data_IF_919972544840
#
_entry.id   IF_919972544840
#
_cell.length_a   1.000
_cell.length_b   1.000
_cell.length_c   1.000
_cell.angle_alpha   90.00
_cell.angle_beta   90.00
_cell.angle_gamma   90.00
#
_symmetry.space_group_name_H-M   'P 1'
#
loop_
_entity.id
_entity.type
_entity.pdbx_description
1 polymer ?
#
# COMPACT_ATOMS: atom_id res chain seq x y z
N UNK A 1 29.51 2.13 -20.08
CA UNK A 1 29.29 3.37 -20.14
C UNK A 1 29.05 4.21 -18.91
N UNK A 2 27.89 2.91 -18.43
CA UNK A 2 27.35 3.63 -17.01
C UNK A 2 28.58 3.57 -15.19
N UNK A 3 28.84 1.99 -15.28
CA UNK A 3 29.87 2.02 -14.66
C UNK A 3 31.51 3.12 -14.37
N UNK A 4 31.73 3.56 -15.80
CA UNK A 4 32.85 4.14 -15.46
C UNK A 4 32.47 5.78 -15.25
N UNK A 5 31.14 6.42 -15.42
CA UNK A 5 30.93 7.34 -14.74
C UNK A 5 30.48 7.61 -13.66
N UNK A 6 29.75 6.38 -13.01
CA UNK A 6 29.25 5.99 -11.86
C UNK A 6 31.05 5.67 -10.90
N UNK A 7 31.71 5.17 -11.44
CA UNK A 7 33.00 5.40 -10.33
C UNK A 7 33.55 6.61 -10.21
N UNK A 8 33.55 7.39 -11.14
CA UNK A 8 34.11 9.25 -11.20
C UNK A 8 32.78 9.84 -10.43
N UNK A 9 31.98 9.68 -10.00
CA UNK A 9 30.89 10.56 -9.06
C UNK A 9 30.99 9.55 -8.19
N UNK A 10 31.59 8.82 -7.59
CA UNK A 10 31.74 7.55 -5.70
C UNK A 10 33.28 8.48 -5.67
N UNK A 11 34.50 8.58 -6.56
CA UNK A 11 35.27 8.97 -6.26
C UNK A 11 35.65 10.46 -6.12
N UNK A 12 34.47 11.57 -6.56
CA UNK A 12 34.52 12.77 -6.26
C UNK A 12 33.22 13.00 -4.59
N UNK A 13 32.77 12.12 -4.75
CA UNK A 13 32.17 12.38 -3.12
C UNK A 13 32.47 11.79 -1.94
N UNK A 14 33.88 10.92 -2.64
CA UNK A 14 34.44 9.69 -1.37
C UNK A 14 36.04 10.37 -0.58
N UNK A 15 36.58 11.56 -1.93
CA UNK A 15 37.51 12.08 -1.61
C UNK A 15 37.31 13.59 -1.39
N UNK A 16 37.41 13.79 -0.24
CA UNK A 16 37.49 15.33 0.50
C UNK A 16 38.63 16.50 -0.74
N UNK A 17 37.70 17.25 -1.51
CA UNK A 17 38.21 17.98 -2.62
C UNK A 17 39.89 18.72 -2.11
N UNK A 18 39.80 18.81 -0.71
CA UNK A 18 40.96 19.79 -0.03
C UNK A 18 42.36 18.85 0.79
N UNK A 19 42.32 17.78 0.37
CA UNK A 19 43.29 16.44 0.91
C UNK A 19 44.22 16.12 -0.68
N UNK A 20 44.12 16.43 -1.91
CA UNK A 20 44.43 15.89 -2.78
C UNK A 20 46.07 16.15 -3.36
N UNK A 21 46.29 17.46 -2.94
CA UNK A 21 47.40 18.19 -3.83
C UNK A 21 48.65 17.79 -3.20
N UNK A 22 48.36 16.80 -2.25
CA UNK A 22 50.16 16.90 -0.93
C UNK A 22 50.65 15.32 -1.09
N UNK A 23 50.22 14.22 -1.81
CA UNK A 23 50.56 13.03 -2.26
C UNK A 23 51.04 11.85 -2.93
N UNK A 24 51.07 11.33 -3.59
CA UNK A 24 51.18 10.25 -4.52
C UNK A 24 50.31 9.09 -4.33
N UNK A 25 49.85 8.90 -5.52
CA UNK A 25 48.35 7.99 -5.39
C UNK A 25 48.98 6.36 -5.24
N UNK A 26 49.32 5.80 -4.21
CA UNK A 26 49.23 4.51 -4.00
C UNK A 26 48.21 3.96 -4.42
N UNK A 27 48.12 2.77 -5.21
CA UNK A 27 46.80 1.64 -4.95
C UNK A 27 46.98 1.18 -3.78
N UNK A 28 45.90 1.77 -3.00
CA UNK A 28 45.62 0.95 -1.68
C UNK A 28 44.76 -0.74 -2.50
N UNK A 29 45.38 -1.73 -1.54
CA UNK A 29 44.23 -2.75 -1.99
C UNK A 29 42.97 -2.83 -1.91
N UNK A 30 42.28 -3.14 -2.67
CA UNK A 30 40.57 -3.40 -3.02
C UNK A 30 40.15 -3.85 -1.26
N UNK A 31 39.87 -2.74 -0.84
CA UNK A 31 39.08 -2.87 0.21
C UNK A 31 37.53 -3.57 0.26
N UNK A 32 37.04 -4.20 1.22
CA UNK A 32 36.28 -4.70 1.19
C UNK A 32 35.12 -4.05 1.07
N UNK A 33 33.94 -3.63 0.09
CA UNK A 33 33.29 -2.61 0.45
C UNK A 33 31.98 -2.64 1.71
N UNK A 34 32.16 -3.86 2.45
CA UNK A 34 31.38 -4.57 3.52
C UNK A 34 31.74 -4.23 5.00
N UNK A 35 33.47 -3.67 4.94
CA UNK A 35 33.98 -3.16 6.07
C UNK A 35 33.31 -1.85 6.76
N UNK A 36 32.36 -1.53 6.28
CA UNK A 36 31.58 -0.62 6.37
C UNK A 36 31.54 -0.07 8.12
N UNK A 37 31.77 1.59 8.00
CA UNK A 37 31.26 2.27 9.36
C UNK A 37 30.34 1.74 9.53
N UNK A 38 29.79 2.77 10.79
CA UNK A 38 28.84 2.65 11.83
C UNK A 38 27.84 2.50 10.56
N UNK A 39 26.57 1.58 11.20
CA UNK A 39 25.58 1.59 10.25
C UNK A 39 24.27 2.34 10.23
N UNK A 40 24.45 2.73 8.88
CA UNK A 40 23.93 3.93 8.67
C UNK A 40 21.79 3.70 8.88
N UNK A 41 21.36 4.16 9.81
CA UNK A 41 19.95 4.13 10.02
C UNK A 41 19.84 6.32 9.95
N UNK A 42 18.92 5.71 8.56
CA UNK A 42 18.34 7.37 8.73
C UNK A 42 16.43 7.24 8.32
N UNK A 43 16.53 8.75 8.45
CA UNK A 43 15.08 9.19 8.86
C UNK A 43 14.68 10.36 7.47
N UNK A 44 13.82 9.84 6.56
CA UNK A 44 13.62 10.53 5.74
C UNK A 44 11.93 11.38 6.12
N UNK A 45 12.19 12.27 6.48
CA UNK A 45 11.13 13.35 6.69
C UNK A 45 10.49 14.09 5.81
N UNK A 46 9.38 14.35 5.52
CA UNK A 46 8.29 15.33 4.79
C UNK A 46 7.11 15.64 5.02
N UNK A 47 6.68 16.91 4.76
CA UNK A 47 4.58 17.09 4.46
C UNK A 47 4.65 15.55 3.53
N UNK A 48 2.90 15.37 3.08
CA UNK A 48 2.35 14.65 2.21
C UNK A 48 3.00 15.43 0.90
N UNK A 49 3.00 14.70 -0.24
CA UNK A 49 3.62 15.73 -1.76
C UNK A 49 4.57 16.01 -1.59
N UNK A 50 5.26 15.86 -0.64
CA UNK A 50 7.10 16.95 -0.82
C UNK A 50 7.93 15.75 -1.57
N UNK A 51 7.91 14.83 -2.07
CA UNK A 51 8.12 13.92 -2.88
C UNK A 51 9.01 12.72 -2.62
N UNK A 52 9.00 12.33 -1.32
CA UNK A 52 9.20 11.00 -0.49
C UNK A 52 9.32 10.12 -1.00
N UNK A 53 8.23 10.05 -2.24
CA UNK A 53 8.30 8.57 -2.83
C UNK A 53 9.31 8.63 -4.57
N UNK A 54 9.54 9.81 -4.36
CA UNK A 54 10.33 10.03 -5.74
C UNK A 54 11.42 9.72 -5.51
N UNK A 55 12.35 10.33 -4.49
CA UNK A 55 13.26 10.17 -3.94
C UNK A 55 13.33 8.24 -3.68
N UNK A 56 12.77 7.56 -3.32
CA UNK A 56 12.67 6.20 -3.01
C UNK A 56 13.04 5.79 -4.51
N UNK A 57 12.29 5.91 -5.46
CA UNK A 57 12.26 5.41 -6.80
C UNK A 57 13.09 6.01 -7.86
N UNK A 58 14.11 6.68 -7.44
CA UNK A 58 15.46 7.44 -7.42
C UNK A 58 16.65 6.37 -7.07
N UNK A 59 16.73 6.29 -5.65
CA UNK A 59 17.30 5.53 -5.04
C UNK A 59 17.26 3.93 -5.94
N UNK A 60 16.35 3.71 -5.95
CA UNK A 60 15.92 2.29 -7.23
C UNK A 60 16.75 2.52 -8.29
N UNK A 61 16.46 3.01 -9.30
CA UNK A 61 16.72 3.59 -10.67
C UNK A 61 18.43 3.78 -10.61
N UNK A 62 18.67 4.12 -9.39
CA UNK A 62 20.23 3.83 -9.17
C UNK A 62 20.82 2.83 -8.75
N UNK A 63 20.46 2.03 -8.25
CA UNK A 63 20.72 0.68 -8.01
C UNK A 63 20.36 -0.39 -9.10
N UNK A 64 19.47 -0.15 -9.81
CA UNK A 64 19.21 -0.75 -10.94
C UNK A 64 20.62 -0.71 -12.32
N UNK A 65 20.46 0.99 -12.44
CA UNK A 65 21.24 1.16 -13.19
C UNK A 65 22.89 0.74 -12.91
N UNK A 66 23.03 0.71 -11.84
CA UNK A 66 24.25 -0.13 -10.92
C UNK A 66 24.42 -1.33 -11.06
N UNK A 67 23.74 -2.16 -11.45
CA UNK A 67 23.76 -3.51 -11.64
C UNK A 67 23.89 -4.03 -10.30
N UNK A 68 23.34 -3.97 -9.49
CA UNK A 68 22.67 -3.88 -8.00
C UNK A 68 20.98 -4.29 -7.44
N UNK A 69 20.42 -4.41 -8.76
CA UNK A 69 19.27 -4.63 -9.01
C UNK A 69 19.10 -6.23 -7.61
N UNK A 70 18.76 -5.53 -6.43
CA UNK A 70 17.99 -6.77 -5.29
C UNK A 70 18.52 -6.12 -3.97
N UNK A 71 20.02 -5.04 -3.93
CA UNK A 71 20.69 -4.59 -2.84
C UNK A 71 19.50 -3.51 -1.94
N UNK A 72 18.68 -3.10 -2.37
CA UNK A 72 17.65 -2.19 -1.74
C UNK A 72 16.46 -3.04 -1.79
N UNK A 73 15.97 -3.11 -0.31
CA UNK A 73 14.56 -3.68 -0.08
C UNK A 73 14.00 -2.86 0.36
N UNK A 74 12.79 -2.89 0.34
CA UNK A 74 11.93 -1.68 0.33
C UNK A 74 10.11 -2.47 1.25
N UNK A 75 9.88 -1.53 2.30
CA UNK A 75 8.68 -2.34 2.95
C UNK A 75 7.71 -1.25 3.28
N UNK A 76 6.50 -1.69 3.51
CA UNK A 76 5.75 -0.08 4.05
C UNK A 76 4.90 -0.82 4.96
N UNK A 77 4.13 0.18 6.07
CA UNK A 77 3.06 -0.20 6.60
C UNK A 77 1.96 -0.58 5.95
N UNK A 78 1.15 0.13 4.96
CA UNK A 78 0.35 -0.32 4.68
C UNK A 78 -0.28 -0.54 2.91
N UNK A 79 -0.95 -1.46 2.68
CA UNK A 79 -0.99 -2.00 1.22
C UNK A 79 -0.70 -1.17 -0.01
N UNK A 80 -1.62 0.06 0.57
CA UNK A 80 -1.56 1.54 -0.96
C UNK A 80 -0.28 1.76 -0.27
N UNK A 81 0.58 2.04 0.61
CA UNK A 81 2.37 2.62 0.85
C UNK A 81 2.67 2.11 -0.02
N UNK A 82 2.94 0.54 -0.09
CA UNK A 82 3.64 -0.27 -0.27
C UNK A 82 3.25 -0.30 -1.62
N UNK A 83 2.67 -0.31 -2.82
CA UNK A 83 2.11 -0.06 -3.88
C UNK A 83 2.49 0.75 -4.72
N UNK A 84 2.68 2.71 -3.63
CA UNK A 84 3.16 3.15 -4.27
C UNK A 84 4.80 3.59 -4.56
N UNK A 85 5.17 2.79 -3.81
CA UNK A 85 6.99 2.51 -3.47
C UNK A 85 7.21 0.78 -4.06
N UNK A 86 5.94 0.42 -5.12
CA UNK A 86 6.24 -1.02 -5.46
C UNK A 86 7.34 -1.84 -4.49
N UNK A 87 6.85 -2.01 -3.65
CA UNK A 87 7.46 -2.82 -1.86
C UNK A 87 6.25 -3.92 -1.36
N UNK A 88 6.85 -4.58 -0.86
CA UNK A 88 5.99 -5.66 0.02
C UNK A 88 5.69 -4.86 1.59
N UNK A 89 4.29 -5.27 1.98
CA UNK A 89 4.03 -4.90 3.29
C UNK A 89 4.82 -5.23 4.35
N UNK A 90 4.97 -4.92 5.80
CA UNK A 90 6.21 -5.07 6.66
C UNK A 90 5.63 -6.51 6.96
N UNK A 91 4.27 -7.03 7.06
CA UNK A 91 3.37 -8.38 7.18
C UNK A 91 4.20 -9.13 6.45
N UNK A 92 3.64 -8.99 4.81
CA UNK A 92 4.64 -10.09 4.17
C UNK A 92 5.98 -10.15 4.03
N UNK A 93 6.66 -9.10 4.05
CA UNK A 93 8.34 -9.12 3.77
C UNK A 93 9.21 -9.65 4.54
N UNK A 94 8.06 -10.02 6.07
CA UNK A 94 9.00 -10.49 7.21
C UNK A 94 7.52 -11.54 7.66
N UNK A 95 6.94 -12.56 7.06
CA UNK A 95 6.04 -13.26 7.33
C UNK A 95 5.56 -13.56 9.19
N UNK A 96 4.53 -12.18 8.94
CA UNK A 96 4.21 -11.49 10.57
C UNK A 96 2.96 -11.93 10.78
N UNK A 97 2.50 -12.32 12.03
CA UNK A 97 1.08 -12.53 12.10
C UNK A 97 -0.05 -11.03 11.94
N UNK A 98 -1.02 -11.49 11.43
CA UNK A 98 -1.73 -10.11 10.62
C UNK A 98 -2.30 -9.92 12.28
N UNK A 99 -2.47 -10.50 13.43
CA UNK A 99 -3.49 -10.35 14.93
C UNK A 99 -2.43 -10.67 15.25
N UNK A 100 -2.07 -10.13 16.51
CA UNK A 100 -0.89 -10.39 17.82
C UNK A 100 0.34 -10.41 16.97
N UNK A 101 1.85 -10.31 18.38
CA UNK A 101 2.82 -9.93 17.82
C UNK A 101 3.59 -11.49 17.16
N UNK A 102 4.77 -10.77 16.96
CA UNK A 102 5.75 -11.80 16.15
C UNK A 102 5.41 -12.54 14.81
N UNK A 103 6.31 -13.39 14.56
CA UNK A 103 6.53 -14.19 13.17
C UNK A 103 5.24 -14.76 12.98
N UNK A 104 4.55 -15.30 12.08
CA UNK A 104 3.97 -16.52 11.71
C UNK A 104 4.45 -17.66 11.54
N UNK A 105 5.63 -17.75 11.04
CA UNK A 105 6.94 -18.52 10.67
C UNK A 105 8.10 -18.30 10.68
N UNK A 106 9.05 -18.80 10.77
CA UNK A 106 10.56 -18.41 10.85
C UNK A 106 11.11 -18.19 9.40
N UNK A 107 11.78 -16.92 8.74
CA UNK A 107 12.37 -17.00 7.08
C UNK A 107 12.93 -18.22 6.52
N UNK A 108 12.48 -18.53 5.38
CA UNK A 108 12.82 -19.32 4.56
C UNK A 108 14.01 -19.65 3.84
N UNK A 109 14.92 -20.07 3.78
CA UNK A 109 16.04 -20.56 2.37
C UNK A 109 16.29 -19.06 1.60
N UNK A 110 15.18 -18.92 0.87
CA UNK A 110 15.00 -18.01 -0.39
C UNK A 110 15.14 -16.84 0.37
N UNK A 111 14.21 -16.25 1.13
CA UNK A 111 14.38 -15.41 2.16
C UNK A 111 15.60 -14.87 2.45
N UNK A 112 16.08 -15.73 3.29
CA UNK A 112 17.53 -15.52 3.80
C UNK A 112 18.35 -15.26 2.62
N UNK A 113 18.66 -15.86 1.17
CA UNK A 113 19.20 -15.67 0.27
C UNK A 113 19.23 -14.53 -0.29
N UNK A 114 18.00 -13.67 -0.86
CA UNK A 114 17.64 -12.70 -1.13
C UNK A 114 17.88 -11.64 -0.20
N UNK A 115 17.64 -11.48 1.24
CA UNK A 115 18.03 -10.60 2.31
C UNK A 115 19.74 -10.50 2.48
N UNK A 116 20.23 -11.37 2.35
CA UNK A 116 21.70 -11.28 2.21
C UNK A 116 22.37 -10.65 1.42
N UNK A 117 21.95 -10.51 0.05
CA UNK A 117 22.31 -9.62 -1.00
C UNK A 117 21.85 -7.82 -0.72
N UNK A 118 20.66 -7.79 0.38
CA UNK A 118 20.10 -6.54 0.70
C UNK A 118 21.50 -5.73 1.35
N UNK A 119 21.39 -4.28 1.28
CA UNK A 119 22.53 -3.69 1.47
C UNK A 119 21.96 -2.85 2.41
N UNK A 120 20.35 -1.79 1.82
CA UNK A 120 19.46 -0.80 2.59
C UNK A 120 18.23 -1.54 2.25
N UNK A 121 17.73 -1.34 3.59
CA UNK A 121 16.10 -1.32 3.97
C UNK A 121 15.49 0.27 3.93
N UNK A 122 14.47 -0.04 2.81
CA UNK A 122 13.85 1.44 3.21
C UNK A 122 12.05 1.13 3.70
N UNK A 123 11.57 1.79 4.61
CA UNK A 123 10.76 1.67 5.41
C UNK A 123 9.91 2.95 5.26
N UNK A 124 8.53 2.74 4.22
CA UNK A 124 7.81 3.72 4.29
C UNK A 124 6.73 3.93 5.32
N UNK A 125 6.04 4.94 5.58
CA UNK A 125 4.83 5.13 6.62
C UNK A 125 5.66 4.75 7.84
N UNK A 126 6.77 5.16 8.16
CA UNK A 126 7.45 4.73 9.64
C UNK A 126 6.09 5.65 10.73
N UNK A 127 5.79 6.51 10.36
CA UNK A 127 4.92 7.13 11.18
C UNK A 127 3.49 6.61 12.04
N UNK A 128 2.98 5.42 10.68
CA UNK A 128 1.98 4.82 10.71
C UNK A 128 1.86 3.32 11.80
N UNK A 129 3.71 3.03 11.95
CA UNK A 129 4.12 1.64 12.25
C UNK A 129 3.98 1.81 13.87
N UNK A 130 3.53 0.79 14.06
CA UNK A 130 3.32 0.74 15.91
C UNK A 130 4.77 -0.19 16.52
N UNK A 131 5.19 0.15 17.57
CA UNK A 131 6.50 -0.19 18.09
C UNK A 131 6.56 -2.00 17.99
N UNK A 132 5.04 -2.69 18.17
CA UNK A 132 5.57 -3.48 17.99
C UNK A 132 5.61 -4.56 16.87
N UNK A 133 4.90 -3.77 15.71
CA UNK A 133 5.63 -4.51 14.24
C UNK A 133 6.79 -4.29 13.80
N UNK A 134 7.24 -3.02 14.45
CA UNK A 134 8.27 -2.23 13.92
C UNK A 134 9.39 -3.78 14.60
N UNK A 135 9.55 -4.02 16.10
CA UNK A 135 9.78 -4.93 16.73
C UNK A 135 10.21 -6.43 16.03
N UNK A 136 8.78 -6.79 15.76
CA UNK A 136 8.66 -8.15 15.33
C UNK A 136 9.43 -7.88 13.74
N UNK A 137 9.20 -7.12 13.25
CA UNK A 137 10.22 -6.73 11.38
C UNK A 137 11.43 -6.59 12.01
N UNK A 138 12.23 -6.05 13.00
CA UNK A 138 13.69 -6.16 13.52
C UNK A 138 14.22 -7.56 13.81
N UNK A 139 13.39 -7.97 14.84
CA UNK A 139 13.83 -9.25 14.80
C UNK A 139 13.71 -10.32 14.15
N UNK A 140 12.71 -10.15 12.67
CA UNK A 140 12.84 -11.33 11.98
C UNK A 140 13.44 -11.35 10.95
N UNK A 141 14.56 -9.73 11.08
CA UNK A 141 15.40 -9.38 10.01
C UNK A 141 16.60 -9.94 10.23
N UNK A 142 16.88 -9.82 11.86
CA UNK A 142 18.01 -9.97 12.34
C UNK A 142 18.44 -11.83 12.03
N UNK A 143 16.90 -12.67 11.90
CA UNK A 143 16.92 -14.17 12.12
C UNK A 143 17.52 -14.16 10.41
N UNK A 144 17.33 -13.53 9.44
CA UNK A 144 18.22 -13.58 8.20
C UNK A 144 19.64 -13.13 8.24
N UNK A 145 19.97 -12.68 9.02
CA UNK A 145 21.80 -12.34 8.99
C UNK A 145 22.26 -12.56 10.05
N UNK A 146 23.96 -12.73 9.44
CA UNK A 146 24.92 -13.00 10.66
C UNK A 146 25.14 -12.10 11.58
N UNK A 147 24.43 -10.93 11.81
CA UNK A 147 24.83 -9.62 12.53
C UNK A 147 23.05 -9.60 13.60
N UNK A 148 22.65 -10.61 14.27
CA UNK A 148 21.51 -10.64 15.39
C UNK A 148 21.29 -9.26 16.41
N UNK A 149 22.49 -8.76 16.70
CA UNK A 149 22.30 -7.16 17.92
C UNK A 149 22.40 -6.47 17.13
N UNK A 150 22.18 -6.46 15.72
CA UNK A 150 21.84 -4.68 15.26
C UNK A 150 20.61 -4.47 14.82
N UNK A 151 20.43 -3.42 14.68
CA UNK A 151 19.02 -3.37 14.02
C UNK A 151 18.81 -3.76 12.76
N UNK A 152 17.84 -4.16 12.46
CA UNK A 152 17.75 -4.71 10.98
C UNK A 152 18.63 -5.74 10.27
N UNK A 153 19.04 -6.66 11.27
CA UNK A 153 20.05 -7.37 11.41
C UNK A 153 21.86 -6.55 10.72
N UNK A 154 21.77 -5.63 11.18
CA UNK A 154 23.00 -4.67 10.71
C UNK A 154 22.80 -4.24 9.17
N UNK A 155 21.75 -4.07 8.39
CA UNK A 155 21.49 -3.69 7.27
C UNK A 155 21.16 -2.16 7.60
N UNK A 156 22.16 -0.96 6.59
CA UNK A 156 21.28 0.42 5.82
C UNK A 156 19.78 0.59 6.15
N UNK A 157 19.27 1.31 6.79
CA UNK A 157 18.01 1.44 7.40
C UNK A 157 17.72 2.76 6.97
N UNK A 158 16.48 3.64 6.08
CA UNK A 158 16.44 4.30 5.59
C UNK A 158 14.94 4.30 5.85
N UNK A 159 14.49 5.26 7.27
CA UNK A 159 12.93 5.07 7.81
C UNK A 159 12.21 6.49 7.22
N UNK A 160 11.32 6.30 6.02
CA UNK A 160 10.26 7.43 5.79
C UNK A 160 9.02 7.31 6.02
N UNK A 161 8.56 8.91 6.55
CA UNK A 161 7.22 9.00 6.37
C UNK A 161 6.97 10.33 6.67
N UNK A 162 5.90 10.62 7.85
CA UNK A 162 5.30 12.37 8.38
C UNK A 162 4.93 11.90 9.89
N UNK A 163 5.91 11.98 11.24
CA UNK A 163 5.07 11.97 12.17
C UNK A 163 3.93 12.82 12.65
N UNK A 164 3.81 13.76 11.47
CA UNK A 164 2.28 14.38 11.73
C UNK A 164 1.18 13.90 11.25
N UNK A 165 1.30 12.64 10.95
CA UNK A 165 0.10 12.04 9.96
C UNK A 165 -0.86 11.62 10.57
N UNK A 166 -0.17 10.20 11.63
CA UNK A 166 -0.87 9.73 12.97
C UNK A 166 0.55 9.36 13.92
N UNK A 167 -0.27 8.96 14.98
CA UNK A 167 0.91 9.26 16.50
C UNK A 167 1.45 7.55 16.54
N UNK A 168 2.92 7.24 16.02
CA UNK A 168 3.52 6.16 16.61
C UNK A 168 4.02 6.40 17.70
N UNK A 169 4.36 5.76 18.78
CA UNK A 169 4.99 6.10 19.93
C UNK A 169 6.48 5.44 19.86
N UNK A 170 7.30 5.84 19.93
CA UNK A 170 8.63 4.90 19.46
C UNK A 170 9.71 5.25 20.00
N UNK A 171 10.00 5.59 21.25
CA UNK A 171 11.29 6.52 22.09
C UNK A 171 12.58 5.51 21.40
N UNK A 172 12.82 4.50 21.21
CA UNK A 172 13.98 3.75 20.93
C UNK A 172 14.35 3.89 19.60
N UNK A 173 13.55 4.22 18.92
CA UNK A 173 13.73 4.24 17.46
C UNK A 173 14.31 5.03 17.28
N UNK A 174 14.01 6.62 17.92
CA UNK A 174 15.15 8.00 18.19
C UNK A 174 16.37 7.84 18.06
N UNK A 175 16.07 7.03 19.23
CA UNK A 175 17.70 6.98 19.63
C UNK A 175 18.95 6.27 18.71
N UNK A 176 18.01 4.94 17.97
CA UNK A 176 18.47 4.75 16.82
C UNK A 176 19.07 5.48 15.21
N UNK A 177 18.45 6.57 15.17
CA UNK A 177 18.65 7.32 13.81
C UNK A 177 19.91 8.37 14.08
N UNK A 178 20.56 8.00 13.36
CA UNK A 178 22.21 9.02 13.05
C UNK A 178 22.02 9.74 12.12
N UNK A 179 21.16 9.84 11.18
CA UNK A 179 20.99 10.80 9.99
C UNK A 179 19.44 11.46 9.19
N UNK A 180 19.16 12.61 9.50
CA UNK A 180 17.69 12.66 9.37
C UNK A 180 17.59 13.89 8.04
N UNK A 181 16.74 13.94 7.01
CA UNK A 181 16.93 14.83 6.05
C UNK A 181 14.85 14.90 6.32
N UNK A 182 15.45 16.48 5.64
CA UNK A 182 13.47 16.69 5.77
C UNK A 182 12.97 17.35 4.63
N UNK A 183 12.29 16.87 3.55
CA UNK A 183 12.18 17.46 2.51
C UNK A 183 10.96 18.66 2.63
N UNK A 184 11.17 19.43 2.35
CA UNK A 184 10.72 21.07 3.01
C UNK A 184 9.67 21.53 1.49
N UNK A 185 10.05 20.77 0.57
CA UNK A 185 9.47 21.58 -0.50
C UNK A 185 7.86 20.70 -1.16
N UNK A 186 6.12 21.30 -0.97
CA UNK A 186 5.60 20.22 -1.70
C UNK A 186 5.50 20.61 -2.71
N UNK A 187 5.32 19.28 -3.95
CA UNK A 187 5.18 19.76 -5.25
C UNK A 187 3.65 19.58 -5.65
N UNK A 188 2.28 18.83 -4.96
CA UNK A 188 1.50 19.12 -5.29
C UNK A 188 0.35 19.91 -5.55
N UNK A 189 0.97 21.05 -4.44
CA UNK A 189 -0.31 22.17 -3.77
C UNK A 189 0.65 23.65 -4.70
N UNK A 190 1.69 23.06 -5.29
CA UNK A 190 2.73 24.75 -6.06
C UNK A 190 1.76 25.09 -6.71
N UNK A 191 0.74 24.61 -7.62
CA UNK A 191 -0.23 25.33 -7.97
C UNK A 191 -1.02 26.43 -7.22
N UNK A 192 -1.45 25.68 -6.17
CA UNK A 192 -2.12 26.68 -4.74
C UNK A 192 -1.44 27.01 -3.44
N UNK A 193 -0.67 27.87 -3.76
CA UNK A 193 0.06 28.12 -2.25
C UNK A 193 -0.99 28.41 -1.34
N UNK A 194 -2.02 28.98 -1.78
CA UNK A 194 -2.84 29.03 -0.17
C UNK A 194 -3.31 27.90 0.28
N UNK A 195 -3.77 27.11 -0.33
CA UNK A 195 -4.02 25.49 0.29
C UNK A 195 -2.72 25.18 0.55
N UNK A 196 -1.72 25.08 -0.04
CA UNK A 196 -0.76 24.66 0.56
C UNK A 196 -0.04 25.27 2.12
N UNK A 197 -0.28 26.61 2.49
CA UNK A 197 -0.27 27.06 3.48
C UNK A 197 -1.34 26.56 5.00
N UNK A 198 -2.37 26.27 4.28
CA UNK A 198 -3.32 25.67 5.01
C UNK A 198 -3.17 24.31 5.70
N UNK A 199 -2.30 23.58 4.80
CA UNK A 199 -1.98 21.82 4.99
C UNK A 199 -0.74 22.27 6.01
N UNK A 200 -0.43 23.11 5.79
CA UNK A 200 1.28 23.02 6.45
C UNK A 200 0.36 23.50 8.09
N UNK A 201 -0.33 24.49 7.86
CA UNK A 201 -0.91 25.06 9.22
C UNK A 201 -1.77 23.91 10.68
N UNK A 202 -2.36 23.57 9.60
CA UNK A 202 -3.58 21.90 9.78
C UNK A 202 -2.38 21.11 10.32
N UNK A 203 -0.87 20.90 9.95
CA UNK A 203 0.05 19.71 9.74
C UNK A 203 0.61 19.96 11.33
N UNK A 204 0.69 21.35 12.12
CA UNK A 204 1.45 22.09 13.16
C UNK A 204 0.50 21.48 14.04
N UNK A 205 -0.81 21.92 14.03
CA UNK A 205 -1.97 22.25 14.96
C UNK A 205 -2.21 23.83 14.58
N UNK A 206 -1.82 24.31 13.82
CA UNK A 206 -1.47 26.45 14.42
C UNK A 206 -2.80 26.49 13.29
N UNK A 207 -3.98 26.29 12.94
CA UNK A 207 -4.16 26.38 12.39
C UNK A 207 -4.97 28.27 12.10
N UNK A 208 -4.60 28.92 11.87
CA UNK A 208 -5.12 30.54 11.51
C UNK A 208 -6.53 30.78 11.09
N UNK A 209 -7.57 31.80 11.64
CA UNK A 209 -8.63 31.85 11.42
C UNK A 209 -9.00 32.37 10.16
N UNK A 210 -8.28 32.75 9.30
CA UNK A 210 -8.22 32.58 8.01
C UNK A 210 -8.37 31.44 7.09
N UNK A 211 -7.65 30.60 7.30
CA UNK A 211 -7.25 29.25 7.04
C UNK A 211 -8.85 27.87 7.23
N UNK A 212 -9.04 28.50 8.10
CA UNK A 212 -10.16 27.41 9.21
C UNK A 212 -11.60 28.17 8.22
N UNK A 213 -11.76 29.57 8.18
CA UNK A 213 -12.82 30.27 7.41
C UNK A 213 -12.80 29.58 5.97
N UNK A 214 -11.75 29.87 5.24
CA UNK A 214 -11.66 29.07 4.02
C UNK A 214 -12.03 27.40 3.87
N UNK A 215 -11.79 26.86 4.72
CA UNK A 215 -11.68 25.57 4.91
C UNK A 215 -13.67 25.60 5.12
N UNK A 216 -14.08 25.88 5.78
CA UNK A 216 -15.17 25.80 6.07
C UNK A 216 -16.54 26.49 4.59
N UNK A 217 -15.57 27.56 4.17
CA UNK A 217 -16.45 27.81 2.79
C UNK A 217 -16.49 27.23 1.62
N UNK A 218 -15.75 25.59 1.99
CA UNK A 218 -15.80 24.64 0.85
C UNK A 218 -16.90 23.12 1.50
N UNK A 219 -17.52 23.69 2.66
CA UNK A 219 -18.83 22.67 3.16
C UNK A 219 -19.60 23.29 2.63
N UNK A 220 -19.72 22.17 1.34
CA UNK A 220 -21.08 22.48 0.61
C UNK A 220 -22.25 21.90 1.08
N UNK A 221 -23.25 22.40 1.59
CA UNK A 221 -24.63 21.83 1.80
C UNK A 221 -25.05 20.76 0.98
N UNK A 222 -25.26 19.26 0.97
CA UNK A 222 -25.42 18.85 0.11
C UNK A 222 -26.73 19.21 -1.05
N UNK A 223 -26.21 19.61 -2.26
CA UNK A 223 -27.49 20.09 -3.11
C UNK A 223 -28.45 19.43 -3.47
N UNK A 224 -30.04 19.66 -3.32
CA UNK A 224 -31.20 18.95 -3.19
C UNK A 224 -31.23 18.47 -4.62
N UNK A 225 -30.30 18.79 -5.46
CA UNK A 225 -30.24 18.12 -6.87
C UNK A 225 -28.17 17.91 -7.15
N UNK A 226 -28.44 17.05 -7.32
CA UNK A 226 -26.85 17.22 -7.88
C UNK A 226 -26.93 17.15 -9.51
N UNK A 227 -26.38 18.31 -10.30
CA UNK A 227 -26.34 17.99 -11.43
C UNK A 227 -25.34 16.56 -11.82
N UNK A 228 -25.56 15.67 -12.36
CA UNK A 228 -24.44 14.47 -13.01
C UNK A 228 -24.15 14.62 -14.40
N UNK A 229 -22.78 15.22 -13.93
CA UNK A 229 -21.90 15.20 -14.79
C UNK A 229 -21.09 13.76 -14.80
N UNK A 230 -21.34 13.53 -16.23
CA UNK A 230 -20.90 11.83 -16.82
C UNK A 230 -19.59 10.84 -16.51
N UNK A 231 -18.14 11.69 -16.07
CA UNK A 231 -17.46 11.24 -15.83
C UNK A 231 -16.25 11.93 -14.78
N UNK A 232 -16.81 11.46 -13.55
CA UNK A 232 -15.14 11.42 -12.73
C UNK A 232 -15.60 10.75 -11.02
N UNK A 233 -14.74 9.74 -11.64
CA UNK A 233 -14.34 9.46 -10.03
C UNK A 233 -14.16 9.93 -9.11
N UNK A 234 -14.96 10.44 -7.87
CA UNK A 234 -15.27 11.22 -6.77
C UNK A 234 -15.43 10.41 -5.51
N UNK A 235 -13.81 10.52 -4.58
CA UNK A 235 -13.75 9.05 -3.41
C UNK A 235 -13.92 9.59 -2.45
N UNK A 236 -15.17 8.96 -1.77
CA UNK A 236 -15.37 9.73 0.06
C UNK A 236 -14.36 9.20 0.81
N UNK A 237 -14.09 10.20 1.42
CA UNK A 237 -13.47 9.67 2.55
C UNK A 237 -14.02 10.05 4.32
N UNK A 238 -13.94 8.94 4.73
CA UNK A 238 -14.96 8.95 6.19
C UNK A 238 -13.75 8.06 7.25
N UNK A 239 -14.04 8.62 8.28
CA UNK A 239 -13.88 8.71 9.71
C UNK A 239 -13.61 6.74 10.40
N UNK A 240 -14.75 6.12 10.14
CA UNK A 240 -15.18 4.57 10.28
C UNK A 240 -15.28 3.78 9.22
N UNK A 241 -14.59 2.67 9.43
CA UNK A 241 -15.17 0.99 7.92
C UNK A 241 -16.64 1.11 8.48
N UNK A 242 -17.43 1.43 9.51
CA UNK A 242 -18.68 1.22 9.47
C UNK A 242 -19.70 2.23 8.60
N UNK A 243 -19.10 3.35 8.64
CA UNK A 243 -19.84 4.47 7.81
C UNK A 243 -19.51 4.36 6.59
N UNK A 244 -17.96 3.96 6.02
CA UNK A 244 -17.49 3.67 4.70
C UNK A 244 -18.77 2.31 3.81
N UNK A 245 -18.54 1.11 4.70
CA UNK A 245 -19.41 0.62 4.32
C UNK A 245 -20.75 0.88 3.99
N UNK A 246 -21.40 1.76 4.71
CA UNK A 246 -23.11 1.61 4.97
C UNK A 246 -23.33 2.91 3.72
N UNK A 247 -22.28 3.79 3.27
CA UNK A 247 -22.36 5.03 2.41
C UNK A 247 -22.06 4.24 1.13
N UNK A 248 -21.26 3.08 0.98
CA UNK A 248 -21.26 2.34 -0.31
C UNK A 248 -22.28 1.23 -0.63
N UNK A 249 -22.90 0.83 0.46
CA UNK A 249 -24.23 -0.34 0.33
C UNK A 249 -25.48 1.17 -0.38
N UNK A 250 -25.51 2.31 0.32
CA UNK A 250 -26.36 3.14 -0.40
C UNK A 250 -26.39 3.63 -1.70
N UNK A 251 -24.95 4.24 -1.91
CA UNK A 251 -24.55 4.33 -3.07
C UNK A 251 -24.97 3.38 -4.16
N UNK A 252 -24.30 2.39 -3.57
CA UNK A 252 -24.66 1.53 -5.01
C UNK A 252 -26.38 1.50 -5.26
N UNK A 253 -27.21 1.22 -3.91
CA UNK A 253 -28.65 0.95 -4.27
C UNK A 253 -29.12 2.13 -5.48
N UNK A 254 -28.54 3.42 -5.09
CA UNK A 254 -29.14 4.10 -5.38
C UNK A 254 -28.98 4.84 -7.00
N UNK A 255 -27.77 4.10 -6.92
CA UNK A 255 -27.02 4.00 -8.65
C UNK A 255 -27.53 2.88 -9.61
N UNK A 256 -28.36 1.71 -9.11
CA UNK A 256 -28.55 0.76 -9.59
C UNK A 256 -30.29 1.02 -9.45
N UNK A 257 -30.96 1.90 -8.90
CA UNK A 257 -31.99 1.96 -9.32
C UNK A 257 -32.44 2.74 -10.08
N UNK A 258 -31.42 4.02 -9.88
CA UNK A 258 -31.68 5.36 -11.29
C UNK A 258 -31.03 4.84 -12.69
N UNK A 259 -30.24 4.14 -12.77
CA UNK A 259 -29.62 3.76 -13.97
C UNK A 259 -30.19 2.46 -14.25
N UNK A 260 -31.15 1.70 -13.59
CA UNK A 260 -31.83 0.69 -13.62
C UNK A 260 -30.46 -0.52 -13.86
N UNK A 261 -29.66 -0.45 -13.73
CA UNK A 261 -29.19 -2.04 -13.44
C UNK A 261 -29.31 -2.97 -12.64
N UNK A 262 -28.71 -4.32 -13.24
CA UNK A 262 -29.27 -5.10 -12.06
C UNK A 262 -27.94 -5.43 -10.83
N UNK A 263 -28.76 -5.20 -9.68
CA UNK A 263 -28.32 -5.68 -8.63
C UNK A 263 -28.10 -6.76 -8.37
N UNK A 264 -26.57 -7.14 -8.11
CA UNK A 264 -26.41 -8.59 -7.78
C UNK A 264 -25.78 -9.16 -6.36
N UNK A 265 -26.91 -9.65 -5.24
CA UNK A 265 -25.85 -10.35 -4.10
C UNK A 265 -25.12 -11.36 -3.61
N UNK A 266 -23.97 -11.22 -3.58
CA UNK A 266 -23.14 -12.29 -3.56
C UNK A 266 -22.91 -12.55 -2.12
N UNK A 267 -23.35 -13.30 -1.77
CA UNK A 267 -22.71 -14.66 -0.56
C UNK A 267 -21.82 -15.14 -0.01
N UNK A 268 -20.85 -14.83 0.70
CA UNK A 268 -19.57 -15.75 1.29
C UNK A 268 -20.05 -17.16 1.58
N UNK A 269 -19.25 -18.38 1.48
CA UNK A 269 -20.00 -19.29 1.78
C UNK A 269 -19.48 -19.66 3.18
N UNK A 270 -19.73 -20.54 3.92
CA UNK A 270 -19.37 -20.71 4.98
C UNK A 270 -18.91 -22.14 5.01
N UNK A 271 -17.93 -22.53 6.06
CA UNK A 271 -17.44 -24.21 5.62
C UNK A 271 -18.60 -24.71 6.95
N UNK A 272 -18.75 -25.87 6.76
CA UNK A 272 -19.65 -27.03 7.24
C UNK A 272 -19.56 -26.39 9.19
N UNK A 273 -18.63 -26.05 9.90
CA UNK A 273 -18.76 -25.74 11.29
C UNK A 273 -19.46 -24.45 11.82
N UNK A 274 -19.30 -23.88 10.54
CA UNK A 274 -20.09 -21.97 11.10
C UNK A 274 -21.38 -21.89 9.62
N UNK A 275 -21.55 -22.84 9.45
CA UNK A 275 -23.25 -22.73 8.42
C UNK A 275 -24.10 -23.10 9.11
N UNK A 276 -24.59 -23.29 10.67
CA UNK A 276 -25.71 -22.80 11.52
C UNK A 276 -25.42 -21.33 12.16
N UNK A 277 -24.03 -20.85 12.27
CA UNK A 277 -24.22 -19.45 12.81
C UNK A 277 -24.24 -18.63 11.62
N UNK A 278 -23.89 -18.32 10.82
CA UNK A 278 -23.75 -17.99 9.42
C UNK A 278 -25.01 -17.10 9.02
N UNK A 279 -26.25 -17.62 9.10
CA UNK A 279 -27.21 -16.49 8.82
C UNK A 279 -27.20 -15.38 9.84
N UNK A 280 -26.81 -15.82 10.85
CA UNK A 280 -26.94 -14.60 12.23
C UNK A 280 -25.75 -13.82 12.18
N UNK A 281 -24.46 -13.97 11.23
CA UNK A 281 -23.38 -13.01 11.34
C UNK A 281 -22.78 -12.79 9.43
N UNK A 282 -24.12 -12.85 8.78
CA UNK A 282 -23.61 -12.63 7.89
C UNK A 282 -23.80 -10.98 7.61
N UNK A 283 -24.51 -10.30 7.96
CA UNK A 283 -24.64 -8.96 8.59
C UNK A 283 -23.47 -8.63 9.28
N UNK A 284 -22.21 -9.07 10.05
CA UNK A 284 -20.96 -8.87 10.61
C UNK A 284 -20.49 -7.56 10.19
N UNK A 285 -19.47 -7.05 10.82
CA UNK A 285 -18.82 -5.80 10.36
C UNK A 285 -17.59 -6.88 9.70
N UNK A 286 -17.01 -5.81 8.56
CA UNK A 286 -15.65 -6.47 7.97
C UNK A 286 -14.56 -6.46 8.75
N UNK A 287 -14.69 -5.68 9.72
CA UNK A 287 -13.48 -5.28 10.72
C UNK A 287 -13.47 -7.08 11.28
N UNK A 288 -14.40 -7.83 11.64
CA UNK A 288 -14.13 -9.18 11.90
C UNK A 288 -13.76 -9.92 10.85
N UNK A 289 -14.22 -9.97 9.54
CA UNK A 289 -13.99 -10.96 8.92
C UNK A 289 -12.82 -10.36 7.83
N UNK A 290 -11.08 -9.92 8.57
CA UNK A 290 -10.61 -9.33 8.08
C UNK A 290 -11.02 -8.71 6.64
N UNK A 291 -11.96 -7.61 6.81
CA UNK A 291 -12.18 -6.64 5.14
C UNK A 291 -12.34 -7.48 4.17
N UNK A 292 -13.04 -8.80 4.39
CA UNK A 292 -13.77 -9.56 3.41
C UNK A 292 -15.10 -9.52 3.89
N UNK A 293 -16.07 -9.04 2.55
CA UNK A 293 -17.70 -8.88 3.46
C UNK A 293 -18.08 -10.03 3.14
N UNK A 294 -18.99 -10.60 3.93
CA UNK A 294 -19.51 -11.91 3.84
C UNK A 294 -20.86 -12.21 2.91
N UNK A 295 -21.55 -10.54 3.02
CA UNK A 295 -22.36 -10.18 1.91
C UNK A 295 -21.49 -9.04 1.13
N UNK A 296 -21.38 -9.22 -0.27
CA UNK A 296 -21.09 -8.09 -1.38
C UNK A 296 -22.17 -7.52 -2.04
N UNK A 297 -22.59 -6.30 -2.32
CA UNK A 297 -23.57 -6.27 -3.15
C UNK A 297 -22.78 -5.16 -4.53
N UNK A 298 -23.14 -5.73 -5.30
CA UNK A 298 -22.45 -5.22 -6.52
C UNK A 298 -22.78 -5.14 -8.03
N UNK A 299 -22.71 -4.65 -8.77
CA UNK A 299 -23.31 -4.39 -10.57
C UNK A 299 -22.34 -4.04 -11.64
N UNK A 300 -22.38 -4.43 -13.00
CA UNK A 300 -21.38 -4.34 -13.76
C UNK A 300 -21.09 -2.88 -13.75
N UNK A 301 -20.11 -2.78 -14.07
CA UNK A 301 -18.93 -0.99 -14.03
C UNK A 301 -19.29 -0.35 -12.66
N UNK A 302 -19.00 -1.17 -11.03
CA UNK A 302 -19.07 -0.75 -10.05
C UNK A 302 -17.63 -0.33 -9.76
N UNK A 303 -17.00 0.55 -9.29
CA UNK A 303 -15.60 1.18 -9.23
C UNK A 303 -15.05 0.22 -7.81
N UNK A 304 -14.20 -1.22 -7.48
CA UNK A 304 -13.90 -1.49 -6.62
C UNK A 304 -11.94 -1.12 -6.16
N UNK A 305 -12.08 -1.63 -4.85
CA UNK A 305 -10.25 -1.76 -4.81
C UNK A 305 -10.08 -2.95 -4.12
N UNK A 306 -9.14 -3.68 -4.85
CA UNK A 306 -8.84 -4.96 -4.76
C UNK A 306 -7.99 -4.90 -3.42
N UNK A 307 -8.17 -5.85 -2.62
CA UNK A 307 -8.27 -5.72 -1.15
C UNK A 307 -6.87 -7.06 -0.75
N UNK A 308 -6.88 -7.78 -2.05
CA UNK A 308 -6.36 -8.97 -1.37
C UNK A 308 -5.29 -9.44 -2.64
N UNK A 309 -4.73 -9.97 -3.25
CA UNK A 309 -3.56 -10.29 -4.17
C UNK A 309 -3.85 -11.94 -4.24
N UNK A 310 -4.94 -12.57 -5.61
CA UNK A 310 -4.58 -13.99 -5.96
C UNK A 310 -3.44 -14.29 -5.85
N UNK A 311 -3.40 -15.47 -5.39
CA UNK A 311 -1.47 -16.49 -5.54
C UNK A 311 -1.29 -16.62 -7.05
N UNK A 312 -2.28 -17.13 -7.90
CA UNK A 312 -2.18 -16.41 -9.24
C UNK A 312 -1.95 -15.30 -10.19
N UNK A 313 -2.22 -14.38 -9.32
CA UNK A 313 -1.33 -12.28 -9.70
C UNK A 313 -0.14 -12.36 -9.24
N UNK A 314 0.23 -13.28 -8.07
CA UNK A 314 1.25 -12.96 -7.06
C UNK A 314 2.89 -12.05 -7.99
N UNK A 315 2.63 -12.59 -9.09
CA UNK A 315 4.36 -12.26 -9.78
C UNK A 315 3.98 -10.93 -10.65
N UNK A 316 2.23 -10.49 -11.15
CA UNK A 316 2.09 -9.76 -11.76
C UNK A 316 2.42 -8.19 -11.13
N UNK A 317 3.65 -7.78 -11.09
CA UNK A 317 3.66 -6.48 -10.51
C UNK A 317 2.87 -5.46 -10.30
N UNK A 318 1.79 -5.62 -11.76
CA UNK A 318 0.70 -4.18 -11.78
C UNK A 318 -0.65 -4.45 -10.72
N UNK A 319 -0.65 -5.88 -9.82
CA UNK A 319 -1.51 -5.89 -8.95
C UNK A 319 -1.12 -5.92 -6.96
N UNK A 320 -1.24 -4.80 -6.44
CA UNK A 320 -0.97 -4.52 -5.30
C UNK A 320 -2.20 -4.68 -4.34
N UNK A 321 -2.20 -4.47 -3.01
CA UNK A 321 -3.22 -4.44 -2.57
C UNK A 321 -3.76 -2.55 -2.43
N UNK A 322 -4.75 -2.59 -2.76
CA UNK A 322 -5.05 -1.10 -3.10
C UNK A 322 -5.62 -0.73 -4.19
N UNK A 323 -5.24 -1.12 -5.57
CA UNK A 323 -5.41 -0.91 -6.81
C UNK A 323 -6.47 -1.03 -6.79
N UNK A 324 -6.88 0.14 -7.95
CA UNK A 324 -8.45 0.50 -8.60
C UNK A 324 -8.50 0.08 -9.60
N UNK A 325 -10.12 -0.70 -9.67
CA UNK A 325 -10.68 -1.18 -11.13
C UNK A 325 -11.68 -1.18 -11.01
N UNK A 326 -12.50 -2.03 -12.08
CA UNK A 326 -13.87 -1.85 -12.01
C UNK A 326 -14.52 -3.13 -12.57
N UNK A 327 -15.53 -3.26 -11.97
CA UNK A 327 -16.32 -4.79 -12.38
C UNK A 327 -16.38 -5.12 -13.71
N UNK A 328 -16.43 -5.80 -14.37
CA UNK A 328 -17.01 -5.62 -15.88
C UNK A 328 -17.49 -7.32 -15.67
N UNK A 329 -17.67 -8.31 -15.23
CA UNK A 329 -18.32 -9.35 -15.29
C UNK A 329 -17.95 -10.37 -14.10
N UNK A 330 -18.84 -11.67 -14.13
CA UNK A 330 -18.95 -12.83 -13.42
C UNK A 330 -18.75 -14.09 -14.26
N UNK A 331 -18.26 -14.97 -13.43
CA UNK A 331 -18.40 -16.44 -14.31
C UNK A 331 -18.94 -17.26 -13.03
N UNK A 332 -19.90 -18.76 -13.66
CA UNK A 332 -20.79 -17.59 -14.83
C UNK A 332 -21.30 -16.54 -15.02
N UNK A 333 -21.89 -15.98 -16.58
CA UNK A 333 -22.54 -15.35 -16.48
C UNK A 333 -23.50 -14.69 -15.54
N UNK A 334 -23.37 -13.70 -15.13
CA UNK A 334 -24.87 -13.66 -13.69
C UNK A 334 -26.27 -13.71 -14.76
N UNK A 335 -26.52 -13.65 -15.21
CA UNK A 335 -27.86 -14.26 -16.39
C UNK A 335 -27.90 -15.84 -16.57
N UNK A 336 -26.79 -16.06 -16.44
CA UNK A 336 -27.13 -17.93 -17.00
C UNK A 336 -26.75 -18.21 -15.12
N UNK A 337 -26.58 -17.81 -14.42
CA UNK A 337 -26.28 -18.01 -12.95
C UNK A 337 -27.29 -18.29 -12.09
N UNK A 338 -27.86 -19.56 -11.26
CA UNK A 338 -28.81 -19.60 -10.69
C UNK A 338 -29.15 -18.58 -9.09
N UNK A 339 -30.04 -18.04 -9.01
CA UNK A 339 -30.40 -16.83 -8.65
C UNK A 339 -31.80 -16.90 -7.99
N UNK A 340 -32.29 -15.85 -7.21
CA UNK A 340 -33.48 -15.55 -6.35
C UNK A 340 -33.62 -14.07 -6.66
N UNK A 341 -34.48 -13.54 -7.00
CA UNK A 341 -34.56 -12.53 -6.93
C UNK A 341 -35.25 -11.26 -5.39
N UNK A 342 -34.52 -10.64 -4.73
CA UNK A 342 -35.32 -10.57 -2.99
C UNK A 342 -35.39 -9.25 -3.54
N UNK A 343 -36.33 -8.67 -3.15
CA UNK A 343 -37.20 -7.17 -2.39
C UNK A 343 -35.96 -6.84 -1.07
N UNK A 344 -35.53 -5.44 -1.24
CA UNK A 344 -34.97 -5.20 0.01
C UNK A 344 -34.92 -3.28 -0.44
N UNK A 345 -35.39 -3.16 0.40
CA UNK A 345 -35.14 -1.14 0.48
C UNK A 345 -35.43 -0.75 -0.78
N UNK A 346 -36.63 -1.03 -1.30
CA UNK A 346 -37.11 -0.71 -2.37
C UNK A 346 -36.48 -0.76 -3.55
N UNK A 347 -35.46 -1.89 -3.97
CA UNK A 347 -34.99 -2.11 -4.66
C UNK A 347 -35.02 -3.73 -5.02
N UNK A 348 -35.05 -3.98 -6.18
CA UNK A 348 -35.16 -5.58 -6.65
C UNK A 348 -33.91 -6.50 -6.90
N UNK A 349 -32.83 -7.22 -5.90
CA UNK A 349 -31.72 -7.55 -5.99
C UNK A 349 -31.67 -9.25 -6.24
N UNK A 350 -31.19 -9.17 -7.60
CA UNK A 350 -30.36 -10.68 -7.87
C UNK A 350 -29.73 -11.09 -6.76
N UNK A 351 -30.01 -12.36 -6.05
CA UNK A 351 -29.78 -13.06 -5.15
C UNK A 351 -28.68 -14.13 -6.06
N UNK A 352 -27.42 -14.59 -6.13
CA UNK A 352 -27.02 -15.80 -6.30
C UNK A 352 -26.79 -16.56 -5.32
N UNK A 353 -27.36 -18.03 -5.99
CA UNK A 353 -27.14 -18.94 -4.99
C UNK A 353 -25.61 -19.37 -4.91
N UNK A 354 -25.19 -19.43 -5.54
CA UNK A 354 -23.72 -19.81 -5.43
C UNK A 354 -22.56 -18.53 -5.41
N UNK A 355 -21.63 -18.50 -5.28
CA UNK A 355 -20.60 -17.99 -5.17
C UNK A 355 -20.26 -18.05 -6.45
N UNK A 356 -20.01 -16.62 -7.26
CA UNK A 356 -19.51 -16.91 -8.50
C UNK A 356 -17.92 -17.48 -8.45
N UNK A 357 -17.28 -18.22 -9.21
CA UNK A 357 -16.02 -18.72 -9.44
C UNK A 357 -15.08 -17.76 -9.88
N UNK A 358 -15.36 -16.55 -10.48
CA UNK A 358 -14.19 -15.46 -11.21
C UNK A 358 -15.36 -14.00 -10.93
N UNK A 359 -14.47 -13.59 -10.76
CA UNK A 359 -15.24 -12.02 -10.79
C UNK A 359 -13.94 -11.35 -11.68
N UNK A 360 -14.25 -10.83 -13.38
CA UNK A 360 -13.79 -9.95 -13.71
C UNK A 360 -13.46 -8.87 -13.57
N UNK A 361 -12.50 -8.10 -13.49
CA UNK A 361 -11.84 -6.79 -12.75
C UNK A 361 -11.09 -6.06 -14.19
N UNK A 362 -11.58 -4.77 -14.48
CA UNK A 362 -10.52 -4.19 -15.47
C UNK A 362 -9.91 -2.87 -14.09
N UNK A 363 -8.52 -3.20 -13.93
CA UNK A 363 -7.87 -2.11 -13.40
C UNK A 363 -7.51 -0.32 -14.12
N UNK A 364 -7.35 -0.01 -13.48
CA UNK A 364 -7.61 1.63 -14.64
C UNK A 364 -6.10 2.38 -14.57
N UNK A 365 -5.11 1.51 -13.73
CA UNK A 365 -4.12 1.87 -14.27
C UNK A 365 -2.73 0.74 -15.03
N UNK A 366 -3.99 0.16 -15.94
CA UNK A 366 -3.06 -1.23 -16.76
C UNK A 366 -3.54 -1.21 -17.91
N UNK A 367 -2.53 -0.70 -19.28
CA UNK A 367 -2.46 -1.21 -20.39
C UNK A 367 -2.30 -2.31 -20.83
N UNK A 368 -2.14 -3.04 -20.17
CA UNK A 368 -1.50 -4.92 -20.31
C UNK A 368 -2.36 -5.90 -20.48
N UNK A 369 -2.30 -6.37 -22.07
CA UNK A 369 -3.20 -7.58 -21.55
C UNK A 369 -3.11 -8.88 -21.29
N UNK A 370 -3.73 -9.39 -20.27
CA UNK A 370 -3.70 -10.31 -18.65
C UNK A 370 -3.62 -11.59 -18.81
N UNK A 371 -5.25 -11.37 -19.53
CA UNK A 371 -5.87 -12.59 -19.52
C UNK A 371 -6.43 -12.69 -21.10
N UNK A 372 -5.67 -14.13 -22.04
CA UNK A 372 -6.04 -13.51 -23.67
C UNK A 372 -7.59 -13.22 -23.67
N UNK A 373 -8.32 -12.99 -25.00
CA UNK A 373 -9.09 -12.55 -25.35
C UNK A 373 -10.26 -11.57 -24.40
N UNK A 374 -9.77 -11.15 -23.75
CA UNK A 374 -10.24 -9.72 -22.86
C UNK A 374 -8.89 -8.49 -23.13
N UNK A 375 -9.82 -7.46 -22.77
CA UNK A 375 -9.18 -5.95 -23.29
C UNK A 375 -7.59 -5.80 -22.05
N UNK A 376 -7.24 -4.55 -22.69
CA UNK A 376 -6.15 -4.44 -21.42
C UNK A 376 -6.83 -3.79 -20.19
N UNK A 377 -5.73 -4.67 -18.88
CA UNK A 377 -5.72 -4.46 -17.88
C UNK A 377 -6.97 -5.43 -16.99
N UNK A 378 -7.14 -5.97 -18.16
CA UNK A 378 -8.53 -7.22 -17.00
C UNK A 378 -8.09 -8.57 -16.50
N UNK A 379 -8.33 -8.34 -15.07
CA UNK A 379 -7.89 -9.22 -14.24
C UNK A 379 -8.66 -10.04 -13.98
N UNK A 380 -8.73 -11.70 -13.67
CA UNK A 380 -9.26 -12.66 -13.10
C UNK A 380 -9.33 -12.91 -11.57
N UNK A 381 -10.28 -12.80 -10.62
CA UNK A 381 -10.38 -12.89 -9.27
C UNK A 381 -10.85 -13.94 -9.08
N UNK A 382 -10.41 -15.32 -8.53
CA UNK A 382 -11.11 -16.39 -8.55
C UNK A 382 -11.56 -16.03 -7.10
N UNK A 383 -12.49 -17.04 -6.16
CA UNK A 383 -12.95 -17.48 -5.49
C UNK A 383 -11.93 -18.10 -4.67
N UNK A 384 -11.78 -17.17 -3.44
CA UNK A 384 -10.82 -17.32 -2.89
C UNK A 384 -11.32 -18.30 -1.12
N UNK A 385 -11.05 -19.49 -1.39
CA UNK A 385 -11.13 -20.15 -0.06
C UNK A 385 -10.27 -19.84 0.99
N UNK A 386 -10.95 -19.55 1.80
CA UNK A 386 -10.13 -19.11 3.49
C UNK A 386 -9.10 -20.11 3.49
N UNK A 387 -8.85 -21.36 2.92
CA UNK A 387 -7.64 -22.09 3.04
C UNK A 387 -6.52 -21.69 2.02
N UNK A 388 -6.62 -20.65 1.29
CA UNK A 388 -5.55 -20.12 0.34
C UNK A 388 -4.76 -19.51 1.14
N UNK A 389 -3.47 -20.00 2.13
CA UNK A 389 -2.52 -19.49 2.45
C UNK A 389 -2.54 -18.19 2.31
N UNK A 390 -2.94 -17.98 4.00
CA UNK A 390 -2.14 -17.61 4.93
C UNK A 390 -0.30 -17.05 4.61
#
# INVERSE_FOLDING_TARGET
MYKTAARHLLFAYLSDVEDILAQPLRRKPLQNPYEIRQQFIGYLGGEAETGKSAVIHSMLTFADKWGRAGSVERIAFTGVAAMNIRAKTMHSARLLKISGNGQRSGPNKQMKTDFAQVVLTIVDEISMTDQALLSSTDLASRDMTTSPRQFMGGKHTLLCGDWSQLPAIQPRLYNAVNFVVFLTENMCAAQDAAYANILSELRWGRVSSDALARLNSRVVELPSTSERTSTFFRPLVVATNKIRCAINKLMTFSVCTEMSLPLYEIRAEPNEKSRQIFQHIINANDDLTQRIPLRLYSFIGMPIIVTRKPPQLADLKATAYGTLGTIIGYYPPANEAESVQVESEDIVVTRLLKTPQLIFVRLHDCDRVLVPGFGAGVIEIPKISATLST
#
